data_IF_243437400307
#
_entry.id   IF_243437400307
#
_cell.length_a   1.000
_cell.length_b   1.000
_cell.length_c   1.000
_cell.angle_alpha   90.00
_cell.angle_beta   90.00
_cell.angle_gamma   90.00
#
_symmetry.space_group_name_H-M   'P 1'
#
loop_
_entity.id
_entity.type
_entity.pdbx_description
1 polymer ?
#
# COMPACT_ATOMS: atom_id res chain seq x y z
N UNK A 1 10.72 24.36 3.03
CA UNK A 1 9.55 23.53 2.98
C UNK A 1 10.02 22.10 3.60
N UNK A 2 9.45 21.80 5.09
CA UNK A 2 9.73 20.51 5.98
C UNK A 2 9.29 19.73 4.61
N UNK A 3 10.00 18.85 4.19
CA UNK A 3 9.19 17.42 3.58
C UNK A 3 8.56 16.55 4.77
N UNK A 4 7.14 17.02 4.55
CA UNK A 4 6.24 15.94 5.55
C UNK A 4 6.85 14.34 5.02
N UNK A 5 7.15 13.82 5.94
CA UNK A 5 7.60 12.74 5.71
C UNK A 5 6.44 12.09 5.29
N UNK A 6 5.67 11.47 4.31
CA UNK A 6 4.93 10.49 4.35
C UNK A 6 4.58 9.06 4.56
N UNK A 7 3.90 8.40 5.86
CA UNK A 7 4.07 7.92 6.45
C UNK A 7 3.71 6.42 5.43
N UNK A 8 5.05 5.57 5.10
CA UNK A 8 4.96 4.41 4.30
C UNK A 8 4.86 2.97 4.61
N UNK A 9 3.49 3.17 5.53
CA UNK A 9 3.21 2.24 6.59
C UNK A 9 2.41 1.45 5.84
N UNK A 10 2.79 -0.10 5.53
CA UNK A 10 2.12 -0.94 4.37
C UNK A 10 0.33 -0.89 4.97
N UNK A 11 -0.36 -0.68 3.76
CA UNK A 11 -1.60 -0.29 4.06
C UNK A 11 -2.48 -2.21 3.71
N UNK A 12 -3.11 -2.63 4.96
CA UNK A 12 -3.51 -3.88 4.23
C UNK A 12 -5.18 -3.92 4.75
N UNK A 13 -6.19 -4.79 3.96
CA UNK A 13 -7.16 -4.76 4.13
C UNK A 13 -7.78 -5.85 5.52
N UNK A 14 -7.65 -5.56 6.70
CA UNK A 14 -7.89 -5.90 7.93
C UNK A 14 -9.77 -6.66 8.03
N UNK A 15 -9.94 -7.66 8.61
CA UNK A 15 -10.62 -8.52 9.11
C UNK A 15 -11.61 -9.08 10.48
N UNK A 16 -12.84 -8.60 11.33
CA UNK A 16 -13.16 -9.26 11.86
C UNK A 16 -13.41 -10.91 11.67
N UNK A 17 -12.56 -11.86 12.49
CA UNK A 17 -13.16 -13.81 12.18
C UNK A 17 -14.78 -13.42 12.59
N UNK A 18 -15.75 -12.71 13.67
CA UNK A 18 -16.54 -13.58 14.07
C UNK A 18 -17.72 -12.81 13.18
N UNK A 19 -17.65 -11.78 13.05
CA UNK A 19 -18.57 -10.51 12.39
C UNK A 19 -18.18 -10.56 11.25
N UNK A 20 -16.78 -10.37 10.77
CA UNK A 20 -16.57 -10.39 9.34
C UNK A 20 -16.62 -8.95 8.90
N UNK A 21 -16.37 -8.03 9.73
CA UNK A 21 -16.30 -6.09 9.13
C UNK A 21 -15.25 -6.16 9.18
N UNK A 22 -15.06 -5.20 8.06
CA UNK A 22 -13.50 -4.96 6.96
C UNK A 22 -13.50 -3.73 7.50
N UNK A 23 -11.90 -3.23 7.32
CA UNK A 23 -11.50 -2.09 7.69
C UNK A 23 -10.01 -2.35 6.61
N UNK A 24 -9.49 -0.70 5.83
CA UNK A 24 -8.36 -0.48 5.60
C UNK A 24 -7.66 0.33 5.93
N UNK A 25 -6.29 -0.11 6.62
CA UNK A 25 -5.79 0.98 7.32
C UNK A 25 -3.86 0.23 7.03
N UNK A 26 -3.09 1.32 7.80
CA UNK A 26 -2.00 0.49 8.14
C UNK A 26 -1.55 0.00 9.14
N UNK A 27 -0.94 -0.95 8.80
CA UNK A 27 -0.30 -2.13 9.72
C UNK A 27 0.98 -2.03 10.15
N UNK A 28 1.29 -2.17 11.48
CA UNK A 28 2.32 -2.23 12.20
C UNK A 28 3.01 -3.54 13.21
N UNK A 29 4.14 -3.81 12.88
CA UNK A 29 4.11 -4.72 13.91
C UNK A 29 4.11 -4.99 15.33
N UNK A 30 3.68 -5.76 16.27
CA UNK A 30 3.23 -6.09 17.01
C UNK A 30 1.79 -4.68 17.63
N UNK A 31 1.39 -4.41 16.76
CA UNK A 31 -0.63 -3.76 16.77
C UNK A 31 -1.46 -4.37 16.81
N UNK A 32 -2.35 -4.27 18.33
CA UNK A 32 -3.28 -5.44 17.90
C UNK A 32 -4.52 -4.46 17.44
N UNK A 33 -5.04 -4.49 16.36
CA UNK A 33 -6.15 -3.54 15.51
C UNK A 33 -7.63 -4.04 16.18
N UNK A 34 -8.17 -3.09 16.60
CA UNK A 34 -9.78 -3.08 16.67
C UNK A 34 -11.05 -2.55 15.97
N UNK A 35 -11.96 -2.93 16.00
CA UNK A 35 -13.04 -2.66 15.53
C UNK A 35 -13.71 -1.59 16.15
N UNK A 36 -14.39 -0.12 15.73
CA UNK A 36 -14.32 0.74 16.92
C UNK A 36 -15.69 0.65 17.67
N UNK A 37 -16.33 0.03 16.71
CA UNK A 37 -17.67 -0.38 16.90
C UNK A 37 -18.11 -1.30 18.16
N UNK A 38 -17.49 -2.31 17.77
CA UNK A 38 -17.48 -4.16 18.53
C UNK A 38 -16.57 -4.42 19.41
N UNK A 39 -15.30 -3.61 19.32
CA UNK A 39 -14.29 -3.84 19.67
C UNK A 39 -13.46 -5.24 19.76
N UNK A 40 -14.10 -6.34 18.44
CA UNK A 40 -13.77 -7.25 18.38
C UNK A 40 -12.25 -7.01 17.18
N UNK A 41 -11.41 -8.00 17.66
CA UNK A 41 -9.78 -7.95 17.00
C UNK A 41 -9.82 -7.90 14.95
N UNK A 42 -9.52 -7.28 14.17
CA UNK A 42 -9.11 -7.35 13.25
C UNK A 42 -7.89 -7.79 12.86
N UNK A 43 -8.15 -8.78 11.71
CA UNK A 43 -6.96 -9.43 10.97
C UNK A 43 -6.19 -8.67 10.01
N UNK A 44 -4.78 -8.73 9.65
CA UNK A 44 -5.06 -8.86 8.09
C UNK A 44 -4.85 -9.58 7.30
N UNK A 45 -5.59 -9.71 6.29
CA UNK A 45 -6.58 -10.44 5.49
C UNK A 45 -5.74 -10.41 4.05
N UNK A 46 -5.42 -9.54 3.52
CA UNK A 46 -5.05 -8.81 2.45
C UNK A 46 -4.19 -7.66 2.31
N UNK A 47 -2.68 -7.75 1.51
CA UNK A 47 -2.18 -6.47 1.16
C UNK A 47 -3.11 -5.78 0.16
N UNK A 48 -2.94 -4.48 0.08
CA UNK A 48 -3.60 -3.44 -0.14
C UNK A 48 -2.23 -3.17 -1.63
N UNK A 49 -2.51 -3.35 -2.79
CA UNK A 49 -1.25 -3.16 -3.58
C UNK A 49 -1.03 -1.79 -4.03
N UNK A 50 0.02 -0.74 -4.10
CA UNK A 50 1.56 -1.33 -3.93
C UNK A 50 2.06 -1.95 -3.08
N UNK A 51 2.51 -3.62 -2.69
CA UNK A 51 3.41 -3.75 -1.17
C UNK A 51 4.52 -3.22 -1.37
N UNK A 52 4.90 -2.96 -0.19
CA UNK A 52 6.08 -2.14 -0.17
C UNK A 52 7.06 -2.83 -0.68
N UNK A 53 7.86 -2.22 -1.58
CA UNK A 53 9.00 -3.13 -2.78
C UNK A 53 9.68 -1.87 -3.30
N UNK A 54 8.78 -1.11 -3.69
CA UNK A 54 9.68 0.11 -4.69
C UNK A 54 9.37 1.47 -4.86
N UNK A 55 9.08 1.78 -3.48
CA UNK A 55 8.72 3.06 -2.76
C UNK A 55 7.55 4.01 -3.30
N UNK A 56 6.69 3.62 -3.99
CA UNK A 56 5.34 3.56 -4.42
C UNK A 56 4.16 3.52 -3.62
N UNK A 57 3.16 5.08 -3.26
CA UNK A 57 2.41 4.62 -2.25
C UNK A 57 1.06 4.89 -3.20
N UNK A 58 0.98 4.70 -4.46
CA UNK A 58 -0.54 5.03 -5.41
C UNK A 58 -0.82 3.59 -5.46
N UNK A 59 -1.85 2.99 -5.35
CA UNK A 59 -3.00 1.91 -5.93
C UNK A 59 -2.55 1.24 -6.89
N UNK A 60 -2.12 0.08 -7.66
CA UNK A 60 -1.85 -0.46 -8.36
C UNK A 60 -2.75 -0.47 -9.84
N UNK A 61 -3.41 0.79 -10.40
CA UNK A 61 -4.58 0.87 -11.23
C UNK A 61 -3.81 1.69 -12.24
N UNK A 62 -4.76 1.77 -13.99
CA UNK A 62 -4.66 2.20 -14.99
C UNK A 62 -3.99 3.82 -15.13
N UNK A 63 -4.85 4.48 -14.02
CA UNK A 63 -4.17 5.95 -13.71
C UNK A 63 -3.29 6.06 -13.26
N UNK A 64 -2.76 5.17 -12.41
CA UNK A 64 -1.88 5.35 -11.07
C UNK A 64 -0.35 4.93 -12.00
N UNK A 65 -0.47 4.32 -13.24
CA UNK A 65 0.95 3.25 -13.80
C UNK A 65 1.21 4.34 -15.09
N UNK A 66 2.34 4.12 -15.45
CA UNK A 66 2.52 4.79 -16.57
C UNK A 66 3.51 3.69 -17.60
N UNK A 67 3.58 3.27 -19.15
CA UNK A 67 4.87 2.97 -18.98
C UNK A 67 6.19 3.28 -19.17
N UNK A 68 6.81 2.65 -18.83
CA UNK A 68 8.73 2.66 -18.76
C UNK A 68 9.07 2.65 -20.43
N UNK A 69 9.21 3.51 -21.17
CA UNK A 69 9.90 3.60 -22.17
C UNK A 69 11.09 2.73 -22.79
N UNK A 70 11.95 2.16 -21.77
CA UNK A 70 12.76 1.49 -21.94
C UNK A 70 12.61 -0.53 -21.63
N UNK A 71 11.87 -0.64 -20.66
CA UNK A 71 11.51 -1.94 -20.64
C UNK A 71 10.24 -2.10 -20.77
N UNK A 72 8.67 -1.01 -20.95
CA UNK A 72 7.76 -1.89 -21.27
C UNK A 72 6.96 -2.34 -20.37
N UNK A 73 7.77 -2.34 -19.12
CA UNK A 73 6.60 -2.52 -17.67
C UNK A 73 6.01 -1.48 -17.58
N UNK A 74 4.76 -1.73 -16.86
CA UNK A 74 4.16 -0.75 -16.08
C UNK A 74 4.67 -0.19 -14.72
N UNK A 75 4.81 1.00 -14.29
CA UNK A 75 5.71 1.48 -12.87
C UNK A 75 4.99 2.12 -12.59
N UNK A 76 4.80 2.80 -11.39
CA UNK A 76 3.89 3.86 -10.75
C UNK A 76 4.31 4.51 -10.96
N UNK A 77 3.47 5.57 -11.21
CA UNK A 77 3.51 7.26 -11.99
C UNK A 77 4.60 8.09 -10.71
N UNK A 78 4.19 7.65 -9.36
CA UNK A 78 5.12 8.50 -7.98
C UNK A 78 6.66 8.28 -8.07
N UNK A 79 6.90 7.17 -8.60
CA UNK A 79 8.97 6.91 -8.90
C UNK A 79 9.12 7.35 -9.32
N UNK A 80 10.04 8.17 -9.56
CA UNK A 80 11.29 8.73 -10.30
C UNK A 80 11.98 7.81 -11.08
N UNK A 81 12.55 6.71 -10.54
CA UNK A 81 13.42 5.39 -10.87
C UNK A 81 12.09 4.52 -11.65
N UNK A 82 12.04 3.72 -12.54
CA UNK A 82 11.79 2.33 -13.29
C UNK A 82 12.07 1.25 -11.81
N UNK A 83 10.60 0.83 -11.25
CA UNK A 83 11.15 -0.31 -10.06
C UNK A 83 11.84 -2.13 -10.64
N UNK A 84 11.10 -1.91 -12.28
CA UNK A 84 11.78 -3.10 -12.62
C UNK A 84 13.39 -2.90 -13.37
N UNK A 85 13.72 -1.68 -13.84
CA UNK A 85 15.18 -1.68 -14.50
C UNK A 85 15.91 -0.69 -14.35
N UNK A 86 15.54 0.29 -13.13
CA UNK A 86 16.32 0.86 -11.52
C UNK A 86 16.79 1.91 -12.63
N UNK A 87 16.19 3.12 -13.74
CA UNK A 87 16.85 4.09 -14.60
C UNK A 87 15.96 5.06 -14.48
N UNK A 88 15.89 6.26 -14.82
CA UNK A 88 14.71 7.26 -15.00
C UNK A 88 13.79 7.17 -15.43
N UNK A 89 12.87 7.55 -15.65
CA UNK A 89 11.54 7.21 -16.40
C UNK A 89 11.77 8.34 -17.72
#
# INVERSE_FOLDING_TARGET
MTTENVNHDPIYRLRAAASGREAIAPVRDGVVYRDAETGEELEPVAAVLPRDGAGSALPRTPVNLRVCRRCEQLTPRDLETCEFCGLPA
#
